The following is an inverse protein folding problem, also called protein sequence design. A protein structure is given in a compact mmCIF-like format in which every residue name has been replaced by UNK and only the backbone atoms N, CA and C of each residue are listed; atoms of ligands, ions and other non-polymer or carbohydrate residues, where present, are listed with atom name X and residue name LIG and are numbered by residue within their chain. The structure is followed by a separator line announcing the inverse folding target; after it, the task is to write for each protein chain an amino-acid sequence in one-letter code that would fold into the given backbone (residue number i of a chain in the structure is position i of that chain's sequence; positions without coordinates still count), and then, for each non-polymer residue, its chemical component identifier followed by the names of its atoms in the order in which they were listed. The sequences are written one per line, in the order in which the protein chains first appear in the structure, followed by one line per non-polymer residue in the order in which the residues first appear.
data_IF_516171628441
#
_entry.id   IF_516171628441
#
_cell.length_a   1.000
_cell.length_b   1.000
_cell.length_c   1.000
_cell.angle_alpha   90.00
_cell.angle_beta   90.00
_cell.angle_gamma   90.00
#
_symmetry.space_group_name_H-M   'P 1'
#
loop_
_entity.id
_entity.type
_entity.pdbx_description
1 polymer ?
#
# COMPACT_ATOMS: atom_id res chain seq x y z
N UNK A 1 38.89 -48.51 3.33
CA UNK A 1 39.54 -47.91 2.32
C UNK A 1 38.40 -48.11 0.88
N UNK A 2 37.21 -46.90 0.97
CA UNK A 2 37.97 -46.11 0.22
C UNK A 2 37.66 -46.54 -1.48
N UNK A 3 36.52 -46.17 -1.98
CA UNK A 3 36.52 -44.90 -2.38
C UNK A 3 35.28 -45.01 -3.79
N UNK A 4 34.12 -44.61 -3.84
CA UNK A 4 33.87 -43.10 -4.22
C UNK A 4 32.57 -43.24 -4.94
N UNK A 5 31.56 -42.33 -4.62
CA UNK A 5 30.43 -42.16 -5.04
C UNK A 5 30.78 -41.46 -6.59
N UNK A 6 30.73 -42.04 -8.22
CA UNK A 6 30.19 -41.35 -9.08
C UNK A 6 29.19 -40.38 -8.86
N UNK A 7 29.03 -39.37 -8.81
CA UNK A 7 28.36 -37.89 -8.95
C UNK A 7 28.22 -37.51 -10.44
N UNK A 8 27.41 -37.97 -11.38
CA UNK A 8 27.23 -37.83 -12.54
C UNK A 8 27.48 -36.16 -12.65
N UNK A 9 28.56 -35.32 -13.00
CA UNK A 9 28.26 -33.62 -13.44
C UNK A 9 27.74 -33.55 -14.73
N UNK A 10 26.51 -32.86 -14.18
CA UNK A 10 25.27 -32.39 -15.28
C UNK A 10 26.32 -30.76 -16.02
N UNK A 11 27.29 -31.26 -16.81
CA UNK A 11 28.11 -29.94 -17.78
C UNK A 11 26.89 -29.00 -17.66
N UNK A 12 26.81 -28.13 -17.82
CA UNK A 12 26.53 -26.82 -18.27
C UNK A 12 27.62 -26.10 -18.98
N UNK A 13 26.83 -25.19 -20.01
CA UNK A 13 28.29 -24.64 -21.20
C UNK A 13 28.83 -23.71 -20.16
N UNK A 14 29.63 -23.22 -19.85
CA UNK A 14 29.97 -21.79 -19.01
C UNK A 14 29.65 -21.06 -20.32
N UNK A 15 28.89 -20.09 -20.18
CA UNK A 15 28.53 -19.33 -20.62
C UNK A 15 28.87 -18.35 -19.76
N UNK A 16 29.80 -17.59 -19.50
CA UNK A 16 30.86 -16.22 -19.17
C UNK A 16 29.64 -14.99 -19.35
N UNK A 17 28.90 -15.41 -18.68
CA UNK A 17 28.02 -13.91 -17.99
C UNK A 17 29.17 -13.56 -17.47
N UNK A 18 29.72 -12.25 -17.91
CA UNK A 18 30.51 -11.58 -16.92
C UNK A 18 29.60 -10.76 -15.61
N UNK A 19 29.63 -11.59 -14.41
CA UNK A 19 28.79 -10.88 -13.20
C UNK A 19 29.64 -9.70 -12.43
N UNK A 20 29.05 -8.65 -13.49
CA UNK A 20 29.24 -7.43 -12.92
C UNK A 20 28.71 -7.88 -11.96
N UNK A 21 28.88 -7.97 -10.60
CA UNK A 21 27.94 -8.31 -9.43
C UNK A 21 27.95 -6.86 -9.16
N UNK A 22 26.31 -6.52 -9.36
CA UNK A 22 25.82 -5.31 -9.20
C UNK A 22 24.61 -5.45 -7.41
N UNK A 23 25.25 -6.00 -7.00
CA UNK A 23 25.18 -6.14 -5.69
C UNK A 23 24.72 -5.03 -4.94
N UNK A 24 26.37 -4.46 -5.26
CA UNK A 24 26.89 -2.80 -4.85
C UNK A 24 25.65 -1.57 -5.08
N UNK A 25 24.25 -2.03 -6.29
CA UNK A 25 23.94 -0.97 -7.09
C UNK A 25 22.49 -1.37 -5.94
N UNK A 26 22.49 -0.29 -5.80
CA UNK A 26 20.81 -0.64 -4.57
C UNK A 26 19.82 0.20 -5.83
N UNK A 27 18.92 -1.05 -5.32
CA UNK A 27 17.83 -1.50 -6.41
C UNK A 27 16.85 0.02 -7.03
N UNK A 28 16.88 0.87 -6.22
CA UNK A 28 16.18 1.53 -6.22
C UNK A 28 17.25 3.11 -6.70
N UNK A 29 18.54 2.91 -7.18
CA UNK A 29 19.10 3.47 -8.00
C UNK A 29 19.14 3.60 -9.29
N UNK A 30 18.72 2.52 -10.03
CA UNK A 30 18.70 1.79 -11.19
C UNK A 30 17.29 2.28 -11.96
N UNK A 31 16.07 2.59 -10.64
CA UNK A 31 14.82 2.85 -10.98
C UNK A 31 14.90 4.82 -11.20
N UNK A 32 16.23 5.72 -11.16
CA UNK A 32 16.18 7.16 -10.77
C UNK A 32 15.24 7.62 -9.57
N UNK A 33 15.10 7.01 -8.51
CA UNK A 33 14.70 7.50 -7.53
C UNK A 33 15.55 8.38 -6.88
N UNK A 34 16.38 7.70 -6.22
CA UNK A 34 17.19 8.35 -5.55
C UNK A 34 18.54 9.58 -5.77
N UNK A 35 18.19 9.81 -6.87
CA UNK A 35 19.09 10.53 -7.37
C UNK A 35 18.25 11.91 -7.47
N UNK A 36 17.38 12.55 -6.57
CA UNK A 36 16.47 13.46 -6.99
C UNK A 36 17.16 14.57 -5.47
N UNK A 37 17.41 14.11 -4.45
CA UNK A 37 17.34 15.04 -3.18
C UNK A 37 18.72 15.52 -3.15
N UNK A 38 19.58 16.38 -4.30
CA UNK A 38 20.68 16.35 -4.05
C UNK A 38 21.57 17.41 -5.38
N UNK A 39 20.44 17.66 -6.53
CA UNK A 39 20.50 18.49 -7.37
C UNK A 39 19.84 20.04 -7.70
N UNK A 40 19.49 20.48 -6.29
CA UNK A 40 18.74 21.56 -6.17
C UNK A 40 19.87 23.12 -6.66
N UNK A 41 21.21 22.51 -6.41
CA UNK A 41 22.18 23.37 -6.89
C UNK A 41 22.42 23.62 -8.40
N UNK A 42 22.29 24.42 -8.77
CA UNK A 42 22.11 25.44 -10.34
C UNK A 42 22.72 24.57 -11.65
N UNK A 43 21.14 24.88 -11.96
CA UNK A 43 21.75 24.84 -13.58
C UNK A 43 20.24 25.17 -14.22
N UNK A 44 20.49 26.80 -15.08
CA UNK A 44 19.35 26.98 -15.69
C UNK A 44 19.50 25.93 -16.66
N UNK A 45 18.28 25.22 -17.07
CA UNK A 45 17.96 24.73 -18.36
C UNK A 45 16.32 24.63 -18.00
N UNK A 46 15.12 25.43 -18.64
CA UNK A 46 14.25 25.81 -19.79
C UNK A 46 14.06 24.24 -20.11
N UNK A 47 13.46 23.67 -19.33
CA UNK A 47 12.48 22.49 -19.71
C UNK A 47 11.31 22.32 -18.51
N UNK A 48 10.11 23.08 -18.75
CA UNK A 48 9.13 22.90 -18.83
C UNK A 48 8.44 22.02 -18.06
N UNK A 49 9.06 21.32 -16.79
CA UNK A 49 8.37 19.56 -16.53
C UNK A 49 6.99 19.97 -16.32
N UNK A 50 6.72 18.75 -16.99
CA UNK A 50 5.15 19.00 -16.35
C UNK A 50 4.86 18.37 -15.48
N UNK A 51 4.72 19.21 -14.61
CA UNK A 51 4.23 18.34 -12.87
C UNK A 51 3.32 18.71 -13.34
N UNK A 52 2.82 16.49 -13.43
CA UNK A 52 1.82 15.71 -13.05
C UNK A 52 0.73 16.23 -11.57
N UNK A 53 1.63 16.69 -11.07
CA UNK A 53 0.75 16.76 -9.68
C UNK A 53 0.14 18.20 -9.64
N UNK A 54 0.72 19.17 -10.49
CA UNK A 54 -0.21 20.75 -10.59
C UNK A 54 -1.17 20.35 -11.49
N UNK A 55 -1.62 19.47 -12.13
CA UNK A 55 -2.73 19.50 -13.03
C UNK A 55 -3.72 18.49 -12.56
N UNK A 56 -3.08 18.13 -11.10
CA UNK A 56 -4.53 17.04 -9.93
C UNK A 56 -4.77 17.88 -8.89
N UNK A 57 -4.26 19.51 -9.20
CA UNK A 57 -4.34 20.41 -7.82
C UNK A 57 -5.19 21.51 -8.63
N UNK A 58 -4.97 21.62 -10.10
CA UNK A 58 -5.64 22.69 -10.49
C UNK A 58 -7.27 22.74 -10.97
N UNK A 59 -7.52 21.43 -10.63
CA UNK A 59 -9.19 20.92 -10.97
C UNK A 59 -9.57 20.42 -9.52
N UNK A 60 -9.10 21.12 -8.32
CA UNK A 60 -9.95 20.75 -7.23
C UNK A 60 -10.22 22.20 -6.69
N UNK A 61 -10.57 23.19 -7.38
CA UNK A 61 -10.75 24.74 -6.66
C UNK A 61 -12.46 24.88 -6.15
N UNK A 62 -12.51 23.80 -4.99
CA UNK A 62 -13.93 23.86 -4.23
C UNK A 62 -13.80 23.45 -2.96
N UNK A 63 -12.14 23.80 -2.22
CA UNK A 63 -12.36 23.47 -0.71
C UNK A 63 -12.67 24.82 -0.09
N UNK A 64 -13.99 25.18 -0.25
CA UNK A 64 -14.26 26.10 0.64
C UNK A 64 -14.73 25.44 2.63
N UNK A 65 -14.13 25.75 3.24
CA UNK A 65 -14.51 26.17 4.72
C UNK A 65 -14.12 25.25 5.50
N UNK A 66 -12.73 25.24 6.55
CA UNK A 66 -12.69 25.47 7.83
C UNK A 66 -13.69 24.43 8.68
N UNK A 67 -13.20 23.55 9.64
CA UNK A 67 -12.80 23.38 11.19
C UNK A 67 -11.35 22.28 11.36
N UNK A 68 -10.55 23.20 11.55
CA UNK A 68 -9.31 22.39 12.36
C UNK A 68 -9.79 22.77 14.11
N UNK A 69 -10.71 22.20 14.58
CA UNK A 69 -11.25 22.63 16.18
C UNK A 69 -10.31 21.29 16.87
N UNK A 70 -8.38 21.47 17.25
CA UNK A 70 -8.18 20.69 18.30
C UNK A 70 -9.19 21.26 19.41
N UNK A 71 -9.42 20.55 20.17
CA UNK A 71 -10.32 20.72 21.61
C UNK A 71 -10.75 19.53 21.90
N UNK A 72 -10.28 18.96 22.93
CA UNK A 72 -10.87 18.35 23.89
C UNK A 72 -12.21 17.93 24.38
N UNK A 73 -12.27 16.49 24.75
CA UNK A 73 -12.94 16.03 25.74
C UNK A 73 -14.80 16.18 25.30
N UNK A 74 -15.68 14.60 24.95
CA UNK A 74 -16.65 14.24 25.85
C UNK A 74 -18.35 14.26 25.05
N UNK A 75 -18.22 13.40 24.86
CA UNK A 75 -20.17 13.00 24.68
C UNK A 75 -20.23 12.36 23.12
N UNK A 76 -21.24 11.65 23.24
CA UNK A 76 -21.67 11.12 21.97
C UNK A 76 -22.75 11.71 21.48
N UNK A 77 -23.44 11.30 20.02
CA UNK A 77 -24.32 11.90 19.37
C UNK A 77 -23.78 12.92 18.12
N UNK A 78 -23.71 12.57 16.98
CA UNK A 78 -24.78 11.97 16.09
C UNK A 78 -23.92 11.77 14.68
N UNK A 79 -24.43 10.37 14.51
CA UNK A 79 -23.59 10.22 13.06
C UNK A 79 -24.78 10.88 11.98
N UNK A 80 -24.65 12.05 11.83
CA UNK A 80 -25.47 12.69 10.91
C UNK A 80 -25.04 11.68 9.40
N UNK A 81 -26.28 10.58 8.37
CA UNK A 81 -25.78 9.70 7.24
C UNK A 81 -25.79 10.74 6.10
N UNK A 82 -23.99 10.89 5.77
CA UNK A 82 -23.77 10.96 4.79
C UNK A 82 -24.79 10.74 3.14
N UNK A 83 -25.03 11.04 2.49
CA UNK A 83 -26.06 10.44 1.06
C UNK A 83 -24.66 9.25 0.45
N UNK A 84 -25.23 8.46 0.81
CA UNK A 84 -24.57 6.90 -0.35
C UNK A 84 -24.08 7.09 -0.79
N UNK A 85 -23.04 7.45 -1.72
CA UNK A 85 -22.63 7.14 -3.27
C UNK A 85 -21.94 5.48 -2.82
N UNK A 86 -23.01 4.74 -3.41
CA UNK A 86 -23.02 3.44 -3.25
C UNK A 86 -21.77 2.85 -3.65
N UNK A 87 -20.98 3.36 -5.18
CA UNK A 87 -19.70 2.99 -5.10
C UNK A 87 -18.56 2.92 -4.92
N UNK A 88 -18.70 4.55 -3.86
CA UNK A 88 -17.69 4.50 -2.59
C UNK A 88 -17.83 3.37 -1.21
N UNK A 89 -18.61 3.18 -1.30
CA UNK A 89 -19.52 2.34 -0.40
C UNK A 89 -18.51 0.50 -0.72
N UNK A 90 -18.59 -0.05 -2.08
CA UNK A 90 -18.52 -1.00 -3.01
C UNK A 90 -16.70 -0.61 -2.96
N UNK A 91 -16.58 0.13 -3.03
CA UNK A 91 -14.99 0.27 -3.44
C UNK A 91 -13.91 0.29 -1.60
N UNK A 92 -14.55 0.76 -0.81
CA UNK A 92 -14.10 0.33 0.78
C UNK A 92 -14.03 -0.63 1.10
N UNK A 93 -15.46 -1.28 0.84
CA UNK A 93 -15.20 -3.31 0.93
C UNK A 93 -14.26 -3.69 -0.08
N UNK A 94 -14.59 -3.83 -1.12
CA UNK A 94 -13.34 -4.23 -1.86
C UNK A 94 -12.16 -4.21 -1.34
N UNK A 95 -11.72 -3.45 -0.88
CA UNK A 95 -10.35 -2.97 0.02
C UNK A 95 -10.28 -3.31 1.52
N UNK A 96 -11.66 -3.29 1.81
CA UNK A 96 -12.04 -4.32 3.64
C UNK A 96 -11.56 -5.52 3.54
N UNK A 97 -12.36 -6.07 2.24
CA UNK A 97 -11.92 -7.72 1.87
C UNK A 97 -10.71 -7.89 1.61
N UNK A 98 -9.97 -7.00 0.43
CA UNK A 98 -8.36 -7.41 0.69
C UNK A 98 -7.75 -7.49 1.30
N UNK A 99 -7.93 -6.69 2.43
CA UNK A 99 -6.67 -6.53 3.86
C UNK A 99 -7.62 -8.22 4.28
N UNK A 100 -8.99 -8.16 4.45
CA UNK A 100 -9.48 -9.47 5.11
C UNK A 100 -9.21 -10.60 4.74
N UNK A 101 -8.89 -11.02 3.81
CA UNK A 101 -8.24 -12.10 2.85
C UNK A 101 -6.74 -12.21 3.09
N UNK A 102 -5.85 -11.37 3.80
CA UNK A 102 -4.34 -11.19 4.00
C UNK A 102 -4.45 -11.69 5.11
N UNK A 103 -5.03 -11.30 5.98
CA UNK A 103 -4.90 -11.27 7.86
C UNK A 103 -5.74 -12.78 7.84
N UNK A 104 -6.27 -13.72 6.90
CA UNK A 104 -7.13 -14.73 7.29
C UNK A 104 -6.57 -16.58 7.07
N UNK A 105 -4.91 -15.70 7.13
CA UNK A 105 -4.29 -17.12 6.24
C UNK A 105 -4.38 -18.13 6.90
N UNK A 106 -4.14 -18.35 7.95
CA UNK A 106 -4.00 -19.32 9.17
C UNK A 106 -5.28 -19.81 9.80
N UNK A 107 -6.02 -19.26 9.35
CA UNK A 107 -7.40 -19.25 10.35
C UNK A 107 -7.90 -19.03 12.00
N UNK A 108 -6.65 -17.93 12.29
CA UNK A 108 -6.18 -18.09 13.76
C UNK A 108 -6.01 -16.04 13.21
N UNK A 109 -7.10 -14.64 13.83
CA UNK A 109 -6.59 -13.49 13.89
C UNK A 109 -5.76 -13.23 15.56
N UNK A 110 -4.34 -13.26 15.80
CA UNK A 110 -3.76 -12.44 16.39
C UNK A 110 -4.47 -11.44 16.89
N UNK A 111 -4.07 -10.59 18.29
CA UNK A 111 -4.87 -9.46 18.60
C UNK A 111 -3.99 -8.11 17.89
N UNK A 112 -3.09 -7.82 17.40
CA UNK A 112 -2.47 -6.72 16.37
C UNK A 112 -3.55 -6.68 15.15
N UNK A 113 -3.68 -7.76 14.15
CA UNK A 113 -4.25 -8.08 13.01
C UNK A 113 -6.13 -7.59 13.49
N UNK A 114 -7.01 -7.86 14.51
CA UNK A 114 -8.26 -8.09 14.77
C UNK A 114 -7.92 -6.62 15.59
N UNK A 115 -6.98 -5.40 15.63
CA UNK A 115 -6.88 -3.86 16.17
C UNK A 115 -6.56 -3.83 14.40
N UNK A 116 -5.78 -3.88 14.10
CA UNK A 116 -5.83 -3.32 12.20
C UNK A 116 -7.25 -3.53 11.62
N UNK A 117 -7.95 -4.53 11.70
CA UNK A 117 -9.48 -4.74 11.05
C UNK A 117 -9.86 -3.97 11.73
N UNK A 118 -9.94 -3.60 12.92
CA UNK A 118 -11.12 -2.60 13.82
C UNK A 118 -10.53 -1.64 13.29
N UNK A 119 -9.53 -0.82 13.19
CA UNK A 119 -8.75 0.24 12.92
C UNK A 119 -9.47 0.91 11.26
N UNK A 120 -9.28 0.09 10.72
CA UNK A 120 -9.66 -0.14 9.17
C UNK A 120 -10.84 -0.04 8.63
N UNK A 121 -11.92 -0.86 9.19
CA UNK A 121 -13.32 -0.88 9.48
C UNK A 121 -13.65 0.42 9.68
N UNK A 122 -13.28 0.92 10.75
CA UNK A 122 -13.59 2.25 11.40
C UNK A 122 -13.49 3.35 10.38
N UNK A 123 -12.17 3.43 9.58
CA UNK A 123 -11.64 4.46 8.70
C UNK A 123 -12.54 4.37 7.36
N UNK A 124 -12.94 3.31 6.89
CA UNK A 124 -13.64 2.89 5.98
C UNK A 124 -15.35 3.21 5.81
N UNK A 125 -15.52 3.45 7.54
CA UNK A 125 -17.05 3.49 7.52
C UNK A 125 -17.48 2.09 7.80
N UNK A 126 -17.40 1.15 7.57
CA UNK A 126 -18.07 -0.23 7.52
C UNK A 126 -18.25 -0.53 8.84
N UNK A 127 -20.02 -0.94 9.32
CA UNK A 127 -20.49 -1.15 10.36
C UNK A 127 -19.93 -2.72 11.00
N UNK A 128 -19.68 -3.11 12.13
CA UNK A 128 -19.50 -4.73 12.47
C UNK A 128 -20.15 -5.36 11.81
N UNK A 129 -21.38 -5.25 12.03
CA UNK A 129 -22.22 -6.04 11.95
C UNK A 129 -22.17 -6.41 9.71
N UNK A 130 -21.84 -5.51 8.98
CA UNK A 130 -21.10 -5.57 7.51
C UNK A 130 -19.74 -6.59 7.78
N UNK A 131 -19.09 -5.61 8.62
CA UNK A 131 -18.06 -6.84 9.01
C UNK A 131 -18.31 -8.42 9.18
N UNK A 132 -18.97 -8.69 10.23
CA UNK A 132 -19.39 -10.23 10.17
C UNK A 132 -20.19 -10.97 8.92
N UNK A 133 -20.55 -10.18 8.19
CA UNK A 133 -21.09 -10.47 6.93
C UNK A 133 -19.97 -10.95 5.79
N UNK A 134 -19.13 -9.96 5.58
CA UNK A 134 -17.99 -10.54 4.79
C UNK A 134 -16.95 -11.18 5.90
N UNK A 135 -16.88 -11.87 6.86
CA UNK A 135 -16.07 -12.66 7.08
C UNK A 135 -16.96 -14.13 7.16
N UNK A 136 -18.44 -13.68 7.02
CA UNK A 136 -19.12 -15.43 6.60
C UNK A 136 -19.05 -15.67 5.18
N UNK A 137 -19.11 -14.97 4.25
CA UNK A 137 -18.97 -14.87 2.87
C UNK A 137 -17.55 -15.05 2.50
N UNK A 138 -17.06 -14.89 3.12
CA UNK A 138 -15.15 -15.40 3.39
C UNK A 138 -15.12 -16.83 3.86
N UNK A 139 -15.73 -17.01 4.18
CA UNK A 139 -15.65 -18.59 5.13
C UNK A 139 -16.49 -19.34 4.24
N UNK A 140 -17.61 -19.28 3.54
CA UNK A 140 -18.49 -19.97 2.45
C UNK A 140 -19.39 -20.71 3.32
#
# INVERSE_FOLDING_TARGET
MDSEDKEEEFGLPSASIDSEDHSDVDPFEELGIGSRVNAISKEENEDRGYDALSDLVDDEEDLENSDFSHGSLLGGADFEPKPSNQNDVSKAEATYVMLLQTVWVDGILDPAEVRLLAKKRSELGISFERHLKLVDELLG
#
